data_IF_109096233325
#
_entry.id   IF_109096233325
#
_cell.length_a   1.000
_cell.length_b   1.000
_cell.length_c   1.000
_cell.angle_alpha   90.00
_cell.angle_beta   90.00
_cell.angle_gamma   90.00
#
_symmetry.space_group_name_H-M   'P 1'
#
loop_
_entity.id
_entity.type
_entity.pdbx_description
1 polymer ?
#
# COMPACT_ATOMS: atom_id res chain seq x y z
N UNK A 1 24.13 -34.01 -19.52
CA UNK A 1 23.38 -33.70 -20.40
C UNK A 1 21.74 -33.98 -19.98
N UNK A 2 21.19 -34.73 -18.54
CA UNK A 2 20.50 -34.62 -17.89
C UNK A 2 19.53 -33.34 -17.36
N UNK A 3 20.32 -32.55 -17.19
CA UNK A 3 20.32 -30.88 -16.45
C UNK A 3 19.61 -30.05 -17.57
N UNK A 4 20.00 -29.93 -18.82
CA UNK A 4 19.08 -29.28 -19.70
C UNK A 4 17.66 -29.61 -20.04
N UNK A 5 17.45 -31.65 -19.71
CA UNK A 5 16.36 -32.08 -20.69
C UNK A 5 15.59 -31.35 -19.01
N UNK A 6 15.80 -31.02 -17.43
CA UNK A 6 15.49 -30.92 -16.73
C UNK A 6 14.48 -29.30 -16.31
N UNK A 7 15.45 -28.43 -17.02
CA UNK A 7 15.11 -27.21 -17.41
C UNK A 7 14.41 -26.75 -18.16
N UNK A 8 13.94 -27.41 -19.03
CA UNK A 8 12.83 -27.23 -20.39
C UNK A 8 11.60 -27.63 -19.68
N UNK A 9 11.14 -27.93 -19.42
CA UNK A 9 9.77 -28.43 -18.40
C UNK A 9 9.96 -27.20 -17.36
N UNK A 10 10.90 -27.03 -16.35
CA UNK A 10 10.71 -26.14 -15.21
C UNK A 10 10.67 -24.59 -15.59
N UNK A 11 11.54 -24.41 -16.54
CA UNK A 11 11.02 -23.10 -17.12
C UNK A 11 9.95 -23.25 -18.01
N UNK A 12 9.36 -23.67 -18.86
CA UNK A 12 8.10 -23.96 -19.46
C UNK A 12 7.20 -23.42 -18.47
N UNK A 13 7.31 -24.22 -16.91
CA UNK A 13 5.90 -24.01 -15.84
C UNK A 13 6.27 -22.55 -15.21
N UNK A 14 7.69 -22.20 -15.47
CA UNK A 14 7.98 -20.70 -14.81
C UNK A 14 7.07 -20.08 -15.41
N UNK A 15 7.09 -19.93 -16.96
CA UNK A 15 6.95 -19.02 -18.00
C UNK A 15 5.19 -19.72 -17.88
N UNK A 16 4.99 -20.03 -18.16
CA UNK A 16 2.95 -20.23 -17.86
C UNK A 16 2.73 -19.39 -16.30
N UNK A 17 3.78 -19.63 -15.11
CA UNK A 17 3.14 -18.84 -14.00
C UNK A 17 2.93 -17.91 -14.00
N UNK A 18 4.30 -17.16 -14.87
CA UNK A 18 4.15 -15.67 -14.91
C UNK A 18 3.40 -15.08 -15.93
N UNK A 19 3.13 -15.64 -17.23
CA UNK A 19 1.99 -15.12 -17.28
C UNK A 19 0.44 -15.58 -17.21
N UNK A 20 0.23 -16.54 -16.51
CA UNK A 20 -0.78 -16.86 -15.27
C UNK A 20 -1.09 -15.46 -14.46
N UNK A 21 -0.17 -15.64 -13.61
CA UNK A 21 0.54 -14.35 -12.46
C UNK A 21 -0.15 -12.60 -13.07
N UNK A 22 0.60 -12.21 -14.52
CA UNK A 22 0.45 -11.60 -15.07
C UNK A 22 -1.08 -11.04 -15.41
N UNK A 23 -1.75 -11.72 -15.99
CA UNK A 23 -3.18 -11.88 -16.64
C UNK A 23 -4.46 -11.71 -15.47
N UNK A 24 -3.99 -12.59 -14.41
CA UNK A 24 -4.70 -12.36 -12.84
C UNK A 24 -4.63 -11.11 -12.59
N UNK A 25 -3.46 -10.40 -12.45
CA UNK A 25 -3.02 -9.15 -11.93
C UNK A 25 -3.53 -8.13 -12.94
N UNK A 26 -3.69 -7.95 -14.05
CA UNK A 26 -4.22 -7.40 -14.89
C UNK A 26 -5.77 -7.31 -14.57
N UNK A 27 -6.31 -8.69 -14.57
CA UNK A 27 -8.16 -8.39 -14.43
C UNK A 27 -7.93 -8.11 -13.03
N UNK A 28 -7.32 -8.56 -11.85
CA UNK A 28 -7.51 -7.50 -10.69
C UNK A 28 -7.60 -5.98 -10.62
N UNK A 29 -7.42 -5.45 -11.75
CA UNK A 29 -6.81 -3.79 -11.85
C UNK A 29 -5.86 -3.28 -10.66
N UNK A 30 -4.61 -4.35 -10.52
CA UNK A 30 -3.67 -4.33 -9.93
C UNK A 30 -2.81 -2.58 -10.49
N UNK A 31 -3.56 -2.20 -12.01
CA UNK A 31 -2.80 -1.47 -12.58
C UNK A 31 -3.86 -0.11 -12.62
N UNK A 32 -4.44 -0.24 -11.91
CA UNK A 32 -5.71 1.18 -12.26
C UNK A 32 -5.31 1.86 -11.07
N UNK A 33 -4.72 1.81 -9.91
CA UNK A 33 -4.80 2.39 -8.71
C UNK A 33 -2.94 3.09 -8.95
N UNK A 34 -2.94 3.45 -9.99
CA UNK A 34 -1.21 4.50 -10.24
C UNK A 34 -1.51 5.51 -10.12
N UNK A 35 -2.50 5.74 -10.51
CA UNK A 35 -2.95 7.51 -10.10
C UNK A 35 -3.06 8.12 -9.09
N UNK A 36 -3.40 7.52 -7.36
CA UNK A 36 -3.65 8.10 -6.25
C UNK A 36 -2.24 8.14 -5.78
N UNK A 37 -1.20 7.69 -5.80
CA UNK A 37 -0.08 8.29 -5.09
C UNK A 37 0.24 9.89 -5.05
N UNK A 38 -0.09 10.41 -6.38
CA UNK A 38 0.23 11.63 -6.99
C UNK A 38 -0.05 12.89 -6.29
N UNK A 39 -1.23 12.83 -5.60
CA UNK A 39 -1.84 13.49 -5.33
C UNK A 39 -2.25 13.28 -3.63
N UNK A 40 -1.62 12.26 -2.83
CA UNK A 40 -1.24 12.43 -1.42
C UNK A 40 -0.37 13.41 -0.91
N UNK A 41 0.92 13.41 -1.70
CA UNK A 41 1.64 13.62 -1.61
C UNK A 41 1.76 15.35 -1.70
N UNK A 42 0.64 16.16 -1.87
CA UNK A 42 0.39 17.42 -2.02
C UNK A 42 -0.27 17.76 -1.34
N UNK A 43 -1.44 16.92 -0.63
CA UNK A 43 -2.72 16.96 -0.06
C UNK A 43 -2.46 16.63 1.80
N UNK A 44 -1.06 16.29 1.65
CA UNK A 44 -0.65 15.83 3.83
C UNK A 44 -0.47 16.80 4.50
N UNK A 45 -1.04 18.08 3.72
CA UNK A 45 -0.77 19.59 4.82
C UNK A 45 -2.15 19.95 5.14
N UNK A 46 -3.05 18.90 4.49
CA UNK A 46 -4.41 19.36 5.21
C UNK A 46 -5.53 18.66 5.73
N UNK A 47 -4.12 17.49 6.81
CA UNK A 47 -4.67 16.36 7.58
C UNK A 47 -4.12 16.41 9.18
N UNK A 48 -3.48 17.69 9.23
CA UNK A 48 -3.12 17.71 10.53
C UNK A 48 -3.72 17.98 11.49
N UNK A 49 -5.53 17.98 10.99
CA UNK A 49 -6.63 17.91 12.38
C UNK A 49 -6.41 16.44 12.94
N UNK A 50 -6.03 15.74 12.60
CA UNK A 50 -7.00 14.08 13.49
C UNK A 50 -5.38 13.61 14.08
N UNK A 51 -4.60 14.44 14.69
CA UNK A 51 -3.51 13.41 15.26
C UNK A 51 -3.76 13.59 16.68
N UNK A 52 -4.35 12.10 16.98
CA UNK A 52 -4.49 12.18 18.37
C UNK A 52 -3.59 12.04 19.35
N UNK A 53 -2.49 12.84 19.29
CA UNK A 53 -1.37 13.60 20.03
C UNK A 53 -2.05 15.25 20.14
N UNK A 54 -2.97 15.81 19.48
CA UNK A 54 -3.30 17.29 19.73
C UNK A 54 -4.50 17.27 20.63
N UNK A 55 -5.57 15.99 20.42
CA UNK A 55 -6.51 15.65 21.26
C UNK A 55 -6.23 15.50 22.76
N UNK A 56 -4.83 14.82 23.02
CA UNK A 56 -4.53 14.76 24.64
C UNK A 56 -4.40 16.01 25.20
N UNK A 57 -3.54 17.07 23.92
CA UNK A 57 -2.64 18.72 24.80
C UNK A 57 -4.44 19.75 24.88
N UNK A 58 -5.30 19.12 24.72
CA UNK A 58 -6.62 20.06 24.64
C UNK A 58 -7.40 19.03 25.76
N UNK A 59 -7.35 18.25 25.85
CA UNK A 59 -7.86 17.56 27.52
C UNK A 59 -7.06 17.88 28.80
N UNK A 60 -5.89 18.07 28.43
CA UNK A 60 -4.85 18.17 29.56
C UNK A 60 -5.16 19.66 30.11
N UNK A 61 -5.09 20.35 29.05
CA UNK A 61 -5.49 22.28 28.92
C UNK A 61 -6.61 22.30 29.43
N UNK A 62 -8.35 21.66 29.22
CA UNK A 62 -9.16 22.09 29.70
C UNK A 62 -9.44 21.46 31.01
N UNK A 63 -8.41 20.89 31.64
CA UNK A 63 -8.42 20.29 33.28
C UNK A 63 -8.34 21.13 34.64
N UNK A 64 -7.71 22.31 33.98
CA UNK A 64 -7.24 23.56 34.80
C UNK A 64 -8.05 24.46 35.10
N UNK A 65 -9.22 24.80 34.11
CA UNK A 65 -10.24 25.76 34.37
C UNK A 65 -11.53 25.72 34.79
N UNK A 66 -11.47 24.60 36.10
CA UNK A 66 -12.28 24.25 36.45
C UNK A 66 -12.46 24.46 38.38
N UNK A 67 -11.72 24.54 38.93
CA UNK A 67 -11.45 24.75 40.12
C UNK A 67 -11.54 25.83 40.86
N UNK A 68 -12.02 27.21 40.50
CA UNK A 68 -11.94 29.26 40.82
C UNK A 68 -13.60 28.92 40.67
#
# INVERSE_FOLDING_TARGET
MIILLMLIPLSLMLLAFAIGAFVWAVRKGQFDDMDTPALDILHDDERAGDSPALKTREAIHGVGRHAD
#
